data_IF_587421737909
#
_entry.id   IF_587421737909
#
_cell.length_a   1.000
_cell.length_b   1.000
_cell.length_c   1.000
_cell.angle_alpha   90.00
_cell.angle_beta   90.00
_cell.angle_gamma   90.00
#
_symmetry.space_group_name_H-M   'P 1'
#
loop_
_entity.id
_entity.type
_entity.pdbx_description
1 polymer ?
#
# COMPACT_ATOMS: atom_id res chain seq x y z
N UNK A 1 41.74 22.06 40.20
CA UNK A 1 40.30 22.03 39.30
C UNK A 1 40.12 22.60 38.61
N UNK A 2 40.70 23.01 37.57
CA UNK A 2 40.84 23.85 36.47
C UNK A 2 40.92 22.80 34.79
N UNK A 3 41.32 21.55 35.09
CA UNK A 3 41.48 20.70 34.13
C UNK A 3 40.22 19.95 34.25
N UNK A 4 39.10 19.51 34.94
CA UNK A 4 38.19 18.84 34.92
C UNK A 4 37.38 19.68 33.95
N UNK A 5 36.47 21.11 34.06
CA UNK A 5 36.13 22.04 33.15
C UNK A 5 36.35 21.71 31.75
N UNK A 6 37.41 21.91 31.33
CA UNK A 6 38.40 21.61 29.86
C UNK A 6 37.41 20.07 29.52
N UNK A 7 37.85 19.44 30.29
CA UNK A 7 37.28 17.90 29.52
C UNK A 7 36.00 17.35 29.48
N UNK A 8 35.36 17.88 30.45
CA UNK A 8 33.69 18.11 30.96
C UNK A 8 33.11 18.90 29.03
N UNK A 9 33.48 20.08 28.56
CA UNK A 9 32.99 20.89 27.53
C UNK A 9 33.72 19.81 26.04
N UNK A 10 34.47 19.05 26.22
CA UNK A 10 35.30 18.13 25.05
C UNK A 10 34.27 16.94 25.31
N UNK A 11 33.88 16.80 26.43
CA UNK A 11 32.58 15.41 25.94
C UNK A 11 31.50 16.01 25.80
N UNK A 12 30.80 17.11 26.25
CA UNK A 12 29.85 18.01 25.86
C UNK A 12 29.57 18.35 24.36
N UNK A 13 30.58 18.55 23.92
CA UNK A 13 30.77 18.65 22.09
C UNK A 13 30.74 17.40 21.41
N UNK A 14 31.21 16.46 22.08
CA UNK A 14 30.95 14.49 21.51
C UNK A 14 29.59 14.04 21.45
N UNK A 15 29.15 14.52 22.79
CA UNK A 15 27.59 13.63 22.89
C UNK A 15 26.92 14.95 21.85
N UNK A 16 26.94 16.33 21.69
CA UNK A 16 26.21 16.97 21.16
C UNK A 16 26.02 16.63 19.41
N UNK A 17 27.38 15.96 18.83
CA UNK A 17 28.04 15.32 17.96
C UNK A 17 26.95 14.03 17.63
N UNK A 18 27.05 13.10 18.08
CA UNK A 18 26.42 11.96 18.66
C UNK A 18 24.80 12.31 18.77
N UNK A 19 24.20 13.04 19.25
CA UNK A 19 23.09 13.41 19.68
C UNK A 19 22.40 13.96 17.97
N UNK A 20 23.18 14.62 17.58
CA UNK A 20 22.79 15.22 15.75
C UNK A 20 22.91 13.95 15.19
N UNK A 21 24.19 13.32 14.88
CA UNK A 21 24.06 11.73 14.01
C UNK A 21 22.87 10.90 14.54
N UNK A 22 22.43 10.71 15.68
CA UNK A 22 21.19 10.25 16.12
C UNK A 22 20.02 10.69 15.38
N UNK A 23 19.72 11.84 15.51
CA UNK A 23 18.82 12.92 15.10
C UNK A 23 18.51 12.31 13.18
N UNK A 24 19.64 12.76 12.81
CA UNK A 24 19.96 12.44 11.01
C UNK A 24 19.53 10.93 10.91
N UNK A 25 20.08 10.24 11.24
CA UNK A 25 19.89 8.61 11.64
C UNK A 25 18.52 8.00 11.61
N UNK A 26 17.51 9.14 12.62
CA UNK A 26 16.28 8.98 12.96
C UNK A 26 15.56 9.57 11.89
N UNK A 27 16.09 10.40 11.10
CA UNK A 27 14.98 11.47 10.34
C UNK A 27 15.10 10.71 9.28
N UNK A 28 16.28 10.11 8.29
CA UNK A 28 16.78 9.23 7.40
C UNK A 28 15.73 7.69 7.42
N UNK A 29 15.84 7.05 8.99
CA UNK A 29 14.88 5.93 9.34
C UNK A 29 13.53 6.01 9.13
N UNK A 30 12.63 7.38 9.21
CA UNK A 30 11.31 7.93 9.71
C UNK A 30 11.07 7.84 7.59
N UNK A 31 12.28 8.35 7.33
CA UNK A 31 11.84 8.41 5.42
C UNK A 31 11.84 7.38 4.76
N UNK A 32 12.67 6.56 5.28
CA UNK A 32 12.85 4.88 4.67
C UNK A 32 11.18 4.60 5.94
N UNK A 33 10.67 4.45 6.82
CA UNK A 33 9.90 4.06 7.47
C UNK A 33 8.66 4.03 6.56
N UNK A 34 8.36 5.56 5.42
CA UNK A 34 7.27 6.22 5.17
C UNK A 34 7.07 5.44 4.08
N UNK A 35 7.96 4.06 3.53
CA UNK A 35 7.47 2.94 2.78
C UNK A 35 7.56 2.17 3.96
N UNK A 36 6.52 2.03 4.21
CA UNK A 36 5.82 0.67 5.08
C UNK A 36 4.81 -0.02 4.29
N UNK A 37 5.68 -1.02 3.80
CA UNK A 37 5.00 -1.91 2.35
C UNK A 37 3.09 -1.84 2.31
N UNK A 38 2.40 -1.54 2.20
CA UNK A 38 0.61 -1.66 2.00
C UNK A 38 0.60 -2.80 1.85
N UNK A 39 0.20 -3.74 3.41
CA UNK A 39 -0.08 -5.15 3.10
C UNK A 39 -0.85 -5.70 2.42
N UNK A 40 -1.64 -4.59 1.45
CA UNK A 40 -2.65 -4.80 0.10
C UNK A 40 -1.72 -5.41 -0.61
N UNK A 41 -1.22 -4.50 -1.38
CA UNK A 41 0.19 -4.73 -2.43
C UNK A 41 0.71 -6.07 -2.06
N UNK A 42 1.14 -6.88 -1.00
CA UNK A 42 2.17 -7.67 -0.91
C UNK A 42 1.78 -9.33 -0.32
N UNK A 43 0.25 -9.68 -0.81
CA UNK A 43 -0.07 -10.97 -0.76
C UNK A 43 0.62 -11.44 -1.92
N UNK A 44 2.29 -11.74 -1.66
CA UNK A 44 3.11 -13.03 -2.54
C UNK A 44 1.41 -13.98 -3.01
N UNK A 45 0.40 -14.55 -2.14
CA UNK A 45 -0.29 -15.53 -2.72
C UNK A 45 -1.16 -14.94 -3.68
N UNK A 46 -1.21 -14.00 -4.28
CA UNK A 46 -2.36 -13.48 -4.96
C UNK A 46 -1.63 -13.11 -6.90
N UNK A 47 -0.23 -13.25 -6.21
CA UNK A 47 0.69 -13.44 -7.84
C UNK A 47 0.81 -14.38 -8.91
N UNK A 48 -0.11 -15.62 -8.87
CA UNK A 48 -0.25 -16.22 -9.70
C UNK A 48 -2.36 -17.03 -9.74
N UNK A 49 -2.83 -15.77 -9.10
CA UNK A 49 -4.44 -15.79 -9.01
C UNK A 49 -4.96 -14.78 -10.33
N UNK A 50 -5.06 -15.48 -11.57
CA UNK A 50 -5.63 -14.57 -12.18
C UNK A 50 -6.94 -13.89 -11.94
N UNK A 51 -6.84 -12.57 -12.14
CA UNK A 51 -8.03 -11.89 -11.92
C UNK A 51 -9.22 -12.34 -12.68
N UNK A 52 -10.53 -13.35 -12.35
CA UNK A 52 -11.15 -13.78 -12.85
C UNK A 52 -12.58 -12.29 -13.06
N UNK A 53 -12.03 -11.70 -13.48
CA UNK A 53 -13.04 -10.35 -14.01
C UNK A 53 -13.32 -10.53 -15.44
N UNK A 54 -12.09 -11.64 -15.87
CA UNK A 54 -11.81 -11.60 -17.55
C UNK A 54 -13.69 -12.30 -18.44
N UNK A 55 -14.55 -12.96 -16.94
CA UNK A 55 -15.63 -13.15 -17.27
C UNK A 55 -16.46 -12.80 -16.84
N UNK A 56 -16.43 -11.43 -16.43
CA UNK A 56 -17.82 -10.76 -15.31
C UNK A 56 -18.56 -9.96 -17.25
N UNK A 57 -18.18 -9.42 -18.23
CA UNK A 57 -18.62 -8.72 -18.91
C UNK A 57 -19.87 -10.54 -19.80
N UNK A 58 -19.19 -11.48 -19.75
CA UNK A 58 -19.55 -12.72 -20.27
C UNK A 58 -21.39 -13.13 -19.78
N UNK A 59 -21.63 -12.73 -18.29
CA UNK A 59 -22.46 -12.46 -18.08
C UNK A 59 -23.73 -11.20 -17.86
N UNK A 60 -22.78 -10.10 -18.76
CA UNK A 60 -24.00 -9.17 -18.39
C UNK A 60 -24.73 -9.65 -20.18
N UNK A 61 -23.97 -10.14 -21.38
CA UNK A 61 -24.39 -10.56 -22.40
C UNK A 61 -25.51 -11.76 -22.46
N UNK A 62 -25.10 -12.80 -21.21
CA UNK A 62 -26.24 -13.84 -20.85
C UNK A 62 -27.64 -13.19 -20.52
N UNK A 63 -27.20 -11.87 -19.42
CA UNK A 63 -28.71 -11.50 -19.18
C UNK A 63 -29.29 -10.65 -19.85
N UNK A 64 -29.05 -9.47 -20.95
CA UNK A 64 -29.29 -9.13 -22.32
C UNK A 64 -30.31 -9.56 -22.79
N UNK A 65 -29.53 -10.87 -23.44
CA UNK A 65 -29.89 -12.19 -24.40
C UNK A 65 -31.27 -12.44 -23.49
N UNK A 66 -31.38 -13.21 -22.46
CA UNK A 66 -32.32 -13.43 -21.77
C UNK A 66 -33.34 -12.77 -21.63
N UNK A 67 -33.51 -11.19 -21.14
CA UNK A 67 -34.05 -10.48 -21.55
C UNK A 67 -35.23 -10.20 -22.31
N UNK A 68 -34.52 -10.19 -23.70
CA UNK A 68 -34.42 -10.14 -25.07
C UNK A 68 -35.36 -11.06 -25.21
N UNK A 69 -35.00 -12.24 -25.23
CA UNK A 69 -35.50 -13.59 -25.05
C UNK A 69 -37.28 -13.50 -24.84
N UNK A 70 -37.25 -13.44 -22.98
CA UNK A 70 -38.29 -12.88 -22.41
C UNK A 70 -39.66 -11.98 -23.25
N UNK A 71 -39.01 -10.93 -23.68
CA UNK A 71 -39.54 -9.72 -24.37
C UNK A 71 -40.36 -10.41 -25.45
N UNK A 72 -39.26 -10.56 -26.59
CA UNK A 72 -39.91 -11.55 -27.40
C UNK A 72 -40.77 -12.78 -27.46
N UNK A 73 -40.68 -13.15 -26.54
CA UNK A 73 -41.50 -14.47 -26.31
C UNK A 73 -42.85 -14.12 -25.66
N UNK A 74 -42.87 -12.92 -25.08
CA UNK A 74 -44.15 -12.58 -24.45
C UNK A 74 -44.84 -11.82 -25.79
N UNK A 75 -44.27 -11.10 -26.43
CA UNK A 75 -45.20 -10.24 -27.56
C UNK A 75 -46.06 -11.45 -28.48
N UNK A 76 -44.78 -12.52 -28.77
CA UNK A 76 -45.07 -13.08 -29.39
C UNK A 76 -46.19 -14.30 -29.01
N UNK A 77 -46.39 -14.59 -27.88
CA UNK A 77 -47.17 -15.12 -26.86
C UNK A 77 -48.83 -14.26 -27.02
N UNK A 78 -48.66 -12.84 -27.33
CA UNK A 78 -49.80 -11.87 -27.01
C UNK A 78 -50.04 -11.58 -28.25
N UNK A 79 -49.77 -12.02 -29.56
CA UNK A 79 -50.11 -11.56 -30.55
C UNK A 79 -51.17 -12.94 -30.88
#
# INVERSE_FOLDING_TARGET
MALFIKQNDNRSQLQERLAAELREKAKKRAEMDQELPDGITDSAYLKDTKVTTSLAWLWIVIALFAVGALVFFIVLSTK
#
